data_IF_331882285082
#
_entry.id   IF_331882285082
#
_cell.length_a   1.000
_cell.length_b   1.000
_cell.length_c   1.000
_cell.angle_alpha   90.00
_cell.angle_beta   90.00
_cell.angle_gamma   90.00
#
_symmetry.space_group_name_H-M   'P 1'
#
loop_
_entity.id
_entity.type
_entity.pdbx_description
1 polymer ?
#
# COMPACT_ATOMS: atom_id res chain seq x y z
N UNK A 1 12.74 7.60 11.77
CA UNK A 1 11.13 8.09 11.44
C UNK A 1 10.50 8.77 11.99
N UNK A 2 10.49 10.28 11.86
CA UNK A 2 9.63 10.91 12.70
C UNK A 2 7.75 10.63 12.93
N UNK A 3 7.22 10.63 13.93
CA UNK A 3 5.74 10.87 13.63
C UNK A 3 5.12 11.36 12.90
N UNK A 4 5.58 12.88 12.36
CA UNK A 4 4.66 13.63 11.49
C UNK A 4 5.48 13.21 10.12
N UNK A 5 6.50 12.31 9.86
CA UNK A 5 6.44 11.74 8.51
C UNK A 5 5.84 10.21 8.49
N UNK A 6 5.32 9.77 9.31
CA UNK A 6 4.89 8.76 9.26
C UNK A 6 3.24 8.88 9.25
N UNK A 7 2.54 9.95 9.72
CA UNK A 7 1.47 10.19 9.51
C UNK A 7 0.82 10.82 8.22
N UNK A 8 2.43 11.83 7.70
CA UNK A 8 1.72 12.13 6.35
C UNK A 8 1.39 11.08 4.83
N UNK A 9 2.84 10.25 5.17
CA UNK A 9 2.54 9.03 4.54
C UNK A 9 1.18 8.12 4.69
N UNK A 10 0.70 8.00 5.90
CA UNK A 10 -0.28 7.29 6.13
C UNK A 10 -1.41 7.92 5.27
N UNK A 11 -1.77 9.45 5.96
CA UNK A 11 -2.78 9.78 4.87
C UNK A 11 -2.73 9.85 3.31
N UNK A 12 -1.34 9.96 3.32
CA UNK A 12 -1.24 10.00 1.09
C UNK A 12 -1.72 8.45 1.15
N UNK A 13 -1.26 7.19 1.60
CA UNK A 13 -1.89 5.95 1.28
C UNK A 13 -3.79 5.91 1.70
N UNK A 14 -3.95 6.52 2.37
CA UNK A 14 -5.12 5.89 2.96
C UNK A 14 -6.34 7.04 1.77
N UNK A 15 -5.90 8.18 1.03
CA UNK A 15 -6.10 8.95 0.46
C UNK A 15 -6.35 8.18 -1.20
N UNK A 16 -5.10 7.61 -1.33
CA UNK A 16 -4.42 6.72 -2.75
C UNK A 16 -3.96 5.76 -2.58
N UNK A 17 -4.39 4.63 -2.73
CA UNK A 17 -3.95 3.31 -2.03
C UNK A 17 -2.98 2.64 -3.18
N UNK A 18 -2.79 3.55 -4.19
CA UNK A 18 -1.80 3.42 -5.65
C UNK A 18 -1.02 4.17 -5.19
N UNK A 19 -0.46 4.92 -4.05
CA UNK A 19 0.85 6.06 -4.08
C UNK A 19 1.76 5.43 -4.39
N UNK A 20 3.29 5.46 -4.89
CA UNK A 20 4.59 4.41 -4.89
C UNK A 20 5.38 4.89 -3.68
N UNK A 21 6.80 4.45 -3.07
CA UNK A 21 7.25 4.96 -2.12
C UNK A 21 8.02 6.01 -2.69
N UNK A 22 8.33 6.22 -4.07
CA UNK A 22 8.63 7.42 -4.94
C UNK A 22 8.06 8.72 -4.72
N UNK A 23 6.66 8.24 -4.60
CA UNK A 23 5.74 9.34 -4.47
C UNK A 23 5.55 10.04 -3.15
N UNK A 24 5.44 9.19 -2.01
CA UNK A 24 5.25 9.29 -0.84
C UNK A 24 7.10 10.05 -0.48
N UNK A 25 8.22 9.66 -1.00
CA UNK A 25 9.36 10.67 -0.63
C UNK A 25 9.22 12.16 -0.71
N UNK A 26 8.84 12.15 -2.48
CA UNK A 26 8.39 13.63 -2.60
C UNK A 26 7.53 14.26 -1.99
N UNK A 27 6.13 13.74 -1.52
CA UNK A 27 5.79 14.35 -0.26
C UNK A 27 6.09 14.69 0.65
N UNK A 28 7.07 14.04 1.19
CA UNK A 28 7.61 13.90 2.16
C UNK A 28 8.76 15.43 1.71
N UNK A 29 9.70 15.49 0.86
CA UNK A 29 10.59 16.72 0.73
C UNK A 29 9.65 17.74 0.44
N UNK A 30 8.71 17.88 -0.20
CA UNK A 30 7.15 18.96 0.18
C UNK A 30 7.78 19.67 2.04
N UNK A 31 7.52 18.71 2.25
CA UNK A 31 6.89 18.82 4.11
C UNK A 31 8.40 19.17 4.31
N UNK A 32 9.24 19.15 3.70
CA UNK A 32 10.90 19.29 4.24
C UNK A 32 11.57 18.17 5.00
N UNK A 33 10.94 17.07 4.96
CA UNK A 33 11.82 15.94 5.55
C UNK A 33 12.62 15.44 4.51
N UNK A 34 14.24 14.96 4.37
CA UNK A 34 14.24 13.94 3.46
C UNK A 34 14.89 12.83 4.08
N UNK A 35 13.92 11.70 3.38
CA UNK A 35 13.96 10.21 3.83
C UNK A 35 14.41 9.30 2.66
N UNK A 36 14.77 8.33 3.05
CA UNK A 36 14.97 7.30 1.90
C UNK A 36 14.02 6.42 1.56
N UNK A 37 13.66 6.03 0.38
CA UNK A 37 12.95 5.10 -0.25
C UNK A 37 13.17 3.60 0.63
N UNK A 38 14.21 3.38 0.52
CA UNK A 38 14.09 1.95 1.39
C UNK A 38 13.65 2.51 3.21
N UNK A 39 13.75 2.87 3.33
CA UNK A 39 13.43 3.45 4.91
C UNK A 39 12.00 3.79 5.24
N UNK A 40 11.40 4.73 4.04
CA UNK A 40 9.55 4.30 3.60
C UNK A 40 9.13 3.24 3.91
N UNK A 41 9.57 2.29 3.16
CA UNK A 41 8.95 0.53 2.77
C UNK A 41 9.28 -0.17 4.12
N UNK A 42 10.28 -0.07 4.84
CA UNK A 42 10.89 -0.59 6.20
C UNK A 42 9.06 -0.09 7.06
N UNK A 43 9.09 1.37 7.37
CA UNK A 43 8.46 1.40 7.80
C UNK A 43 6.91 1.21 7.79
N UNK A 44 6.59 1.27 6.26
CA UNK A 44 4.87 0.77 5.87
C UNK A 44 5.13 -0.70 5.98
N UNK A 45 6.05 -1.76 5.97
CA UNK A 45 6.18 -3.05 6.10
C UNK A 45 5.64 -3.51 7.89
N UNK A 46 6.27 -2.32 8.57
CA UNK A 46 6.43 -2.29 10.24
C UNK A 46 5.19 -1.55 10.35
N UNK A 47 3.80 -1.32 9.49
CA UNK A 47 3.03 -0.69 10.39
C UNK A 47 1.48 -1.47 9.41
N UNK A 48 2.18 -2.68 9.19
CA UNK A 48 1.30 -3.53 8.11
C UNK A 48 0.70 -2.89 7.00
N UNK A 49 0.99 -1.74 6.07
CA UNK A 49 0.54 -1.31 5.32
C UNK A 49 1.42 -2.22 3.76
N UNK A 50 0.62 -3.04 3.54
CA UNK A 50 0.96 -4.31 2.22
C UNK A 50 0.29 -4.08 0.62
N UNK A 51 0.84 -4.27 -0.16
CA UNK A 51 0.89 -4.35 -1.55
C UNK A 51 -0.94 -4.37 -2.15
N UNK A 52 -1.98 -4.57 -2.53
CA UNK A 52 -3.12 -4.78 -2.76
C UNK A 52 -2.82 -5.82 -3.99
N UNK A 53 -3.03 -6.83 -3.69
CA UNK A 53 -3.23 -8.18 -4.60
C UNK A 53 -4.80 -8.75 -4.50
N UNK A 54 -4.47 -8.85 -6.26
CA UNK A 54 -6.35 -9.22 -6.61
C UNK A 54 -6.21 -10.83 -5.92
N UNK A 55 -7.77 -11.01 -5.50
CA UNK A 55 -8.37 -12.32 -4.55
C UNK A 55 -8.11 -12.96 -5.68
N UNK A 56 -7.15 -14.24 -5.50
CA UNK A 56 -7.58 -15.27 -6.06
C UNK A 56 -8.82 -15.91 -6.35
N UNK A 57 -9.87 -16.03 -7.12
CA UNK A 57 -10.98 -16.61 -7.30
C UNK A 57 -10.68 -18.37 -7.19
N UNK A 58 -11.61 -18.94 -6.31
CA UNK A 58 -11.40 -20.57 -6.12
C UNK A 58 -11.61 -21.06 -7.18
N UNK A 59 -11.11 -21.54 -7.69
CA UNK A 59 -11.35 -22.87 -9.31
C UNK A 59 -13.03 -23.58 -9.07
N UNK A 60 -13.84 -23.16 -9.74
CA UNK A 60 -14.91 -23.97 -9.63
C UNK A 60 -14.55 -25.26 -9.74
N UNK A 61 -15.18 -26.11 -9.03
CA UNK A 61 -14.84 -27.57 -9.01
C UNK A 61 -15.39 -28.40 -9.78
N UNK A 62 -15.03 -29.13 -10.20
CA UNK A 62 -16.06 -29.97 -11.83
C UNK A 62 -17.17 -30.28 -11.32
N UNK A 63 -17.65 -30.48 -10.14
CA UNK A 63 -18.77 -31.01 -9.26
C UNK A 63 -19.94 -30.23 -9.72
N UNK A 64 -19.74 -28.75 -10.28
CA UNK A 64 -20.71 -27.68 -10.45
C UNK A 64 -21.06 -27.02 -11.59
N UNK A 65 -20.37 -27.63 -12.31
CA UNK A 65 -20.59 -27.39 -14.17
C UNK A 65 -21.37 -26.56 -14.74
N UNK A 66 -22.99 -26.94 -14.03
CA UNK A 66 -24.15 -27.13 -14.98
C UNK A 66 -25.16 -26.51 -13.39
N UNK A 67 -25.03 -25.33 -13.78
CA UNK A 67 -26.35 -24.46 -13.36
C UNK A 67 -26.26 -23.71 -13.71
N UNK A 68 -26.71 -23.91 -15.20
CA UNK A 68 -27.76 -22.55 -15.92
C UNK A 68 -28.96 -22.64 -15.10
N UNK A 69 -29.57 -21.81 -15.04
CA UNK A 69 -31.06 -21.24 -14.53
C UNK A 69 -31.04 -19.89 -15.30
#
# INVERSE_FOLDING_TARGET
>A
MTTRAQRIMLNEIKKNPRVSAKDLQKSLEHAKISVDESTICKTLNKTGVHGRTPRKKPLLSKKKQFLHV
#
